data_IF_980444592913
#
_entry.id   IF_980444592913
#
_cell.length_a   1.000
_cell.length_b   1.000
_cell.length_c   1.000
_cell.angle_alpha   90.00
_cell.angle_beta   90.00
_cell.angle_gamma   90.00
#
_symmetry.space_group_name_H-M   'P 1'
#
loop_
_entity.id
_entity.type
_entity.pdbx_description
1 polymer ?
#
# COMPACT_ATOMS: atom_id res chain seq x y z
N UNK A 1 -17.80 -23.57 33.69
CA UNK A 1 -17.08 -24.56 32.62
C UNK A 1 -15.98 -23.57 32.46
N UNK A 2 -14.73 -24.02 32.55
CA UNK A 2 -13.14 -23.95 32.10
C UNK A 2 -13.10 -23.85 30.91
N UNK A 3 -12.39 -22.25 30.42
CA UNK A 3 -12.45 -22.18 28.84
C UNK A 3 -10.93 -22.83 28.24
N UNK A 4 -11.19 -23.80 27.50
CA UNK A 4 -9.83 -24.71 26.54
C UNK A 4 -9.06 -23.72 26.23
N UNK A 5 -7.70 -23.65 26.69
CA UNK A 5 -6.74 -22.96 26.05
C UNK A 5 -6.28 -23.20 24.53
N UNK A 6 -6.68 -21.92 23.54
CA UNK A 6 -5.99 -22.71 22.48
C UNK A 6 -4.65 -23.09 22.16
N UNK A 7 -4.64 -24.05 21.47
CA UNK A 7 -3.18 -24.32 21.35
C UNK A 7 -3.25 -24.84 19.58
N UNK A 8 -1.84 -24.65 19.00
CA UNK A 8 -1.29 -24.19 17.87
C UNK A 8 -0.35 -25.68 17.43
N UNK A 9 -1.20 -26.13 16.26
CA UNK A 9 -0.06 -26.92 15.42
C UNK A 9 1.27 -26.49 15.03
N UNK A 10 2.59 -26.97 15.50
CA UNK A 10 3.54 -26.15 15.35
C UNK A 10 3.81 -26.16 13.60
N UNK A 11 3.92 -27.59 12.93
CA UNK A 11 4.24 -27.31 11.86
C UNK A 11 2.98 -27.15 10.40
N UNK A 12 2.02 -27.06 11.30
CA UNK A 12 0.72 -26.45 9.88
C UNK A 12 0.42 -24.73 10.75
N UNK A 13 0.46 -24.47 11.47
CA UNK A 13 0.26 -23.32 12.58
C UNK A 13 -1.84 -23.13 12.66
N UNK A 14 -1.90 -24.62 12.30
CA UNK A 14 -3.74 -24.52 12.80
C UNK A 14 -3.95 -24.56 14.31
N UNK A 15 -4.82 -23.70 14.62
CA UNK A 15 -5.32 -23.47 16.09
C UNK A 15 -6.59 -24.70 16.20
N UNK A 16 -6.33 -25.31 17.21
CA UNK A 16 -7.46 -26.03 17.80
C UNK A 16 -7.56 -25.49 19.65
N UNK A 17 -8.72 -26.21 19.45
CA UNK A 17 -9.74 -25.98 21.20
C UNK A 17 -8.93 -27.14 21.82
N UNK A 18 -7.98 -26.69 22.52
CA UNK A 18 -7.68 -27.88 23.69
C UNK A 18 -6.81 -28.49 22.86
N UNK A 19 -5.95 -29.16 23.78
CA UNK A 19 -5.03 -30.10 23.21
C UNK A 19 -5.01 -31.39 22.95
N UNK A 20 -6.30 -31.89 23.25
CA UNK A 20 -6.97 -33.42 22.41
C UNK A 20 -6.69 -33.44 21.43
N UNK A 21 -7.80 -31.76 20.63
CA UNK A 21 -8.52 -31.70 19.14
C UNK A 21 -6.78 -31.74 18.86
N UNK A 22 -5.96 -30.79 19.36
CA UNK A 22 -4.57 -30.85 18.44
C UNK A 22 -3.15 -32.28 18.84
N UNK A 23 -3.66 -33.11 19.20
CA UNK A 23 -3.24 -34.33 19.40
C UNK A 23 -3.71 -35.41 18.07
N UNK A 24 -5.04 -35.25 18.36
CA UNK A 24 -5.90 -35.83 17.02
C UNK A 24 -5.50 -35.56 15.58
N UNK A 25 -5.53 -34.08 15.62
CA UNK A 25 -4.87 -33.48 14.44
C UNK A 25 -3.63 -34.38 14.35
N UNK A 26 -2.48 -34.12 15.00
CA UNK A 26 -1.23 -34.17 14.85
C UNK A 26 -0.76 -36.06 14.79
N UNK A 27 -1.53 -36.74 15.39
CA UNK A 27 -1.58 -38.30 14.48
C UNK A 27 -1.90 -38.37 13.19
N UNK A 28 -3.56 -37.75 13.16
CA UNK A 28 -3.62 -37.81 11.31
C UNK A 28 -3.04 -37.52 10.52
N UNK A 29 -2.48 -36.37 10.87
CA UNK A 29 -0.94 -35.58 9.77
C UNK A 29 0.58 -36.11 9.73
N UNK A 30 0.83 -37.18 10.75
CA UNK A 30 1.71 -37.49 11.13
C UNK A 30 2.74 -36.45 11.64
N UNK A 31 2.17 -35.02 12.14
CA UNK A 31 2.90 -33.92 12.63
C UNK A 31 3.52 -34.98 14.37
N UNK A 32 4.88 -34.03 14.37
CA UNK A 32 5.59 -34.30 15.88
C UNK A 32 4.43 -33.46 17.08
N UNK A 33 5.03 -33.93 17.47
CA UNK A 33 3.73 -33.17 18.92
C UNK A 33 4.56 -33.17 20.33
N UNK A 34 4.75 -31.60 20.38
CA UNK A 34 5.42 -31.78 22.37
C UNK A 34 4.19 -30.97 22.64
N UNK A 35 4.21 -31.67 23.97
CA UNK A 35 3.45 -30.61 25.17
C UNK A 35 3.73 -29.20 25.19
N UNK A 36 3.32 -28.24 25.36
CA UNK A 36 3.53 -27.03 25.68
C UNK A 36 3.81 -26.87 27.35
N UNK A 37 5.06 -26.48 27.67
CA UNK A 37 5.23 -26.62 29.05
C UNK A 37 4.28 -24.88 29.32
N UNK A 38 2.86 -25.00 30.50
CA UNK A 38 2.30 -24.02 31.04
C UNK A 38 3.31 -23.07 31.36
N UNK A 39 3.38 -22.09 30.88
CA UNK A 39 4.41 -20.79 31.97
C UNK A 39 2.79 -20.20 32.62
N UNK A 40 2.57 -20.35 33.99
CA UNK A 40 2.15 -19.82 35.18
C UNK A 40 2.78 -18.43 35.55
N UNK A 41 2.11 -17.14 35.13
CA UNK A 41 2.64 -15.83 34.97
C UNK A 41 2.10 -15.58 36.62
N UNK A 42 2.73 -15.60 38.08
CA UNK A 42 2.72 -15.29 39.25
C UNK A 42 3.21 -13.67 39.06
N UNK A 43 2.05 -12.89 39.59
CA UNK A 43 2.57 -11.28 39.80
C UNK A 43 3.80 -10.97 40.39
N UNK A 44 4.45 -10.18 40.43
CA UNK A 44 5.47 -9.27 40.38
C UNK A 44 5.15 -7.68 40.51
N UNK A 45 4.81 -7.25 41.56
CA UNK A 45 5.01 -5.87 42.27
C UNK A 45 6.63 -5.62 42.45
N UNK A 46 7.46 -4.77 41.91
CA UNK A 46 8.97 -4.22 42.93
C UNK A 46 9.24 -2.95 42.03
N UNK A 47 9.17 -1.90 42.81
CA UNK A 47 9.55 -0.30 42.70
C UNK A 47 11.29 -0.57 42.87
N UNK A 48 12.08 0.09 42.20
CA UNK A 48 13.53 0.16 42.54
C UNK A 48 13.87 1.99 41.99
N UNK A 49 14.72 2.18 42.83
CA UNK A 49 14.84 3.60 42.86
C UNK A 49 16.12 3.96 41.78
N UNK A 50 16.07 5.35 41.43
CA UNK A 50 17.16 6.38 40.90
C UNK A 50 18.89 6.12 41.89
N UNK A 51 19.59 6.71 40.94
CA UNK A 51 20.98 6.96 41.33
C UNK A 51 21.34 7.91 40.48
N UNK A 52 21.59 9.00 41.89
CA UNK A 52 22.32 10.54 41.40
C UNK A 52 23.85 10.19 40.81
N UNK A 53 24.45 11.34 40.32
CA UNK A 53 25.95 11.36 40.57
C UNK A 53 25.99 12.77 39.58
N UNK A 54 26.84 13.56 40.40
CA UNK A 54 27.34 15.06 40.90
C UNK A 54 28.88 14.81 39.82
N UNK A 55 28.68 16.50 39.17
CA UNK A 55 29.65 17.48 38.58
C UNK A 55 30.56 17.08 38.08
N UNK A 56 31.53 17.74 37.07
CA UNK A 56 32.36 18.52 36.36
C UNK A 56 32.14 19.25 35.78
N UNK A 57 32.48 20.14 35.60
CA UNK A 57 32.92 21.33 35.12
C UNK A 57 33.79 21.45 33.90
N UNK A 58 33.59 21.78 32.88
CA UNK A 58 34.98 22.28 32.00
C UNK A 58 34.44 23.27 31.02
N UNK A 59 35.49 24.21 30.57
CA UNK A 59 34.57 25.67 29.66
C UNK A 59 35.09 25.40 28.49
N UNK A 60 34.18 26.61 27.35
CA UNK A 60 34.09 26.65 26.31
C UNK A 60 35.13 26.73 25.16
N UNK A 61 34.96 26.85 24.15
CA UNK A 61 34.67 27.60 22.86
C UNK A 61 34.15 27.22 21.57
N UNK A 62 33.42 28.12 21.41
CA UNK A 62 32.81 28.83 19.44
C UNK A 62 32.81 27.68 18.59
N UNK A 63 31.57 27.34 17.41
CA UNK A 63 31.52 28.33 16.81
C UNK A 63 30.15 28.28 16.19
N UNK A 64 29.59 29.46 15.55
CA UNK A 64 28.30 29.54 14.82
C UNK A 64 27.80 28.27 13.58
N UNK A 65 26.58 27.90 13.75
CA UNK A 65 25.93 27.67 12.32
C UNK A 65 24.65 26.91 12.49
N UNK A 66 24.32 27.91 12.06
CA UNK A 66 22.64 28.19 11.59
C UNK A 66 21.78 26.92 10.87
N UNK A 67 21.07 26.60 11.71
CA UNK A 67 20.06 25.44 10.73
C UNK A 67 18.68 25.76 10.91
N UNK A 68 18.03 26.53 10.48
CA UNK A 68 16.69 26.86 11.30
C UNK A 68 15.59 25.54 10.32
N UNK A 69 16.00 24.38 11.68
CA UNK A 69 15.13 22.92 11.57
C UNK A 69 13.89 23.75 12.28
N UNK A 70 12.84 23.97 11.59
CA UNK A 70 11.63 24.45 12.04
C UNK A 70 10.50 23.25 13.24
N UNK A 71 11.37 23.57 14.67
CA UNK A 71 10.67 23.28 15.38
C UNK A 71 9.03 23.91 15.77
N UNK A 72 8.41 22.79 15.20
CA UNK A 72 6.16 23.16 15.06
C UNK A 72 5.97 22.75 16.26
N UNK A 73 5.53 23.29 17.32
CA UNK A 73 5.18 22.90 18.46
C UNK A 73 4.43 21.67 18.42
N UNK A 74 4.47 20.22 18.31
CA UNK A 74 3.30 19.26 18.93
C UNK A 74 2.02 19.89 19.87
N UNK A 75 1.41 20.43 18.91
CA UNK A 75 0.39 20.51 20.36
C UNK A 75 -0.16 19.26 20.64
N UNK A 76 -0.24 19.61 21.80
CA UNK A 76 -1.05 18.97 23.12
C UNK A 76 -2.24 18.99 22.87
N UNK A 77 -2.86 17.76 21.57
CA UNK A 77 -4.23 17.75 21.33
C UNK A 77 -4.32 16.13 22.52
N UNK A 78 -4.78 15.80 23.42
CA UNK A 78 -5.08 14.84 24.05
C UNK A 78 -5.54 13.86 22.11
N UNK A 79 -4.78 12.95 21.56
CA UNK A 79 -5.32 11.93 20.60
C UNK A 79 -5.31 10.83 21.63
N UNK A 80 -7.07 10.08 21.16
CA UNK A 80 -7.33 8.77 21.93
C UNK A 80 -6.01 7.71 21.49
N UNK A 81 -5.71 6.60 22.53
CA UNK A 81 -4.53 5.97 22.30
C UNK A 81 -5.27 4.82 21.23
N UNK A 82 -4.51 4.45 20.33
CA UNK A 82 -4.87 3.50 19.45
C UNK A 82 -4.52 2.06 19.98
N UNK A 83 -4.78 1.03 19.61
CA UNK A 83 -4.66 -0.14 19.62
C UNK A 83 -4.87 -1.17 19.09
N UNK A 84 -3.87 -1.85 18.98
CA UNK A 84 -3.09 -3.40 18.10
C UNK A 84 -4.81 -3.87 18.62
N UNK A 85 -5.46 -4.51 17.42
CA UNK A 85 -6.68 -5.00 17.34
C UNK A 85 -6.73 -6.75 17.54
N UNK A 86 -5.10 -7.24 17.18
CA UNK A 86 -4.75 -8.42 17.94
C UNK A 86 -4.05 -8.77 19.04
N UNK A 87 -3.20 -7.95 19.74
CA UNK A 87 -2.70 -7.79 21.22
C UNK A 87 -3.00 -6.66 22.12
N UNK A 88 -3.78 -6.02 21.82
CA UNK A 88 -4.27 -4.62 22.36
C UNK A 88 -3.00 -4.11 22.63
N UNK A 89 -1.78 -4.23 22.24
CA UNK A 89 -0.99 -3.02 22.51
C UNK A 89 -1.08 -1.65 22.39
N UNK A 90 -0.61 -0.71 23.09
CA UNK A 90 -1.46 0.92 22.98
C UNK A 90 0.02 1.47 22.44
N UNK A 91 -0.43 2.47 21.05
CA UNK A 91 0.57 3.21 20.24
C UNK A 91 -0.88 4.44 20.15
N UNK A 92 0.88 5.19 20.19
CA UNK A 92 0.16 6.98 19.92
C UNK A 92 -0.27 7.37 18.83
N UNK A 93 0.38 6.78 17.95
CA UNK A 93 0.31 7.00 16.34
C UNK A 93 -0.29 6.33 15.38
N UNK A 94 -1.21 6.34 14.43
CA UNK A 94 -1.23 5.25 13.58
C UNK A 94 -0.20 4.38 12.68
N UNK A 95 1.20 5.44 12.32
CA UNK A 95 1.90 4.97 12.11
C UNK A 95 2.70 3.82 13.11
N UNK A 96 2.89 4.28 14.54
CA UNK A 96 3.44 3.26 14.81
C UNK A 96 2.33 1.86 15.20
N UNK A 97 1.11 2.19 15.39
CA UNK A 97 0.54 1.01 15.05
C UNK A 97 0.42 0.25 13.56
N UNK A 98 1.11 0.90 12.69
CA UNK A 98 0.94 0.39 11.47
C UNK A 98 2.18 -0.73 11.68
N UNK A 99 3.64 0.06 11.76
CA UNK A 99 4.76 -0.71 11.92
C UNK A 99 4.70 -1.98 12.47
N UNK A 100 4.37 -1.93 13.81
CA UNK A 100 4.11 -3.01 14.82
C UNK A 100 3.35 -3.56 14.33
N UNK A 101 2.37 -3.40 13.65
CA UNK A 101 1.04 -4.27 12.65
C UNK A 101 1.79 -5.13 11.93
N UNK A 102 2.77 -4.46 10.86
CA UNK A 102 3.65 -5.18 9.86
C UNK A 102 4.53 -6.29 10.15
N UNK A 103 5.01 -5.88 11.24
CA UNK A 103 6.25 -6.62 12.07
C UNK A 103 5.71 -7.75 12.84
N UNK A 104 4.80 -7.34 13.39
CA UNK A 104 4.18 -8.57 14.77
C UNK A 104 3.61 -9.24 14.14
N UNK A 105 2.32 -8.96 13.13
CA UNK A 105 1.42 -9.53 12.75
C UNK A 105 1.37 -9.84 11.20
N UNK A 106 2.83 -9.87 10.99
CA UNK A 106 3.40 -10.16 9.51
C UNK A 106 2.56 -11.31 8.67
N UNK A 107 1.99 -12.03 9.37
CA UNK A 107 1.32 -13.52 9.11
C UNK A 107 -0.26 -13.13 9.33
N UNK A 108 -0.63 -11.96 9.40
CA UNK A 108 -2.43 -11.23 9.62
C UNK A 108 -2.55 -11.11 7.49
N UNK A 109 -3.49 -11.68 7.60
CA UNK A 109 -4.18 -11.26 6.34
C UNK A 109 -4.70 -9.78 6.37
N UNK A 110 -4.72 -9.02 6.79
CA UNK A 110 -5.07 -7.16 7.11
C UNK A 110 -4.01 -6.91 7.36
N UNK A 111 -4.02 -5.77 6.34
CA UNK A 111 -2.54 -4.99 6.04
C UNK A 111 -3.05 -3.30 6.45
N UNK A 112 -1.99 -2.75 7.04
CA UNK A 112 -3.23 -1.51 7.28
C UNK A 112 -2.46 -0.35 5.62
N UNK A 113 -3.73 0.47 6.16
CA UNK A 113 -3.94 1.45 4.95
C UNK A 113 -3.62 2.85 5.88
N UNK A 114 -1.94 3.66 5.25
CA UNK A 114 -1.88 4.65 5.68
C UNK A 114 -2.69 5.94 5.61
N UNK A 115 -3.15 5.92 4.19
CA UNK A 115 -4.61 7.01 3.94
C UNK A 115 -5.71 7.15 4.74
N UNK A 116 -6.35 5.73 4.42
CA UNK A 116 -7.60 5.74 5.34
C UNK A 116 -7.83 4.99 6.47
N UNK A 117 -6.66 5.02 7.04
CA UNK A 117 -6.23 4.36 8.43
C UNK A 117 -6.69 3.44 9.14
N UNK A 118 -7.52 2.73 8.54
CA UNK A 118 -7.60 1.42 8.59
C UNK A 118 -6.93 0.15 8.03
N UNK A 119 -7.56 -1.28 8.42
CA UNK A 119 -6.93 -2.59 8.08
C UNK A 119 -7.81 -3.09 7.15
N UNK A 120 -7.20 -3.37 5.91
CA UNK A 120 -7.78 -4.07 4.79
C UNK A 120 -7.00 -5.43 4.56
N UNK A 121 -8.21 -6.39 4.28
CA UNK A 121 -7.25 -7.35 3.73
C UNK A 121 -6.56 -7.58 2.03
N UNK A 122 -7.12 -6.84 1.17
CA UNK A 122 -6.61 -7.07 0.27
C UNK A 122 -6.30 -5.11 -0.06
N UNK A 123 -4.88 -5.06 -0.14
CA UNK A 123 -4.38 -3.14 -0.40
C UNK A 123 -4.75 -3.05 -2.07
N UNK A 124 -4.72 -3.67 -3.05
CA UNK A 124 -5.38 -3.51 -4.17
C UNK A 124 -6.78 -3.45 -4.60
N UNK A 125 -7.67 -4.37 -4.46
CA UNK A 125 -9.23 -3.99 -4.06
C UNK A 125 -9.51 -2.80 -3.50
N UNK A 126 -9.07 -2.31 -2.33
CA UNK A 126 -9.33 -1.56 -1.57
C UNK A 126 -8.63 0.27 -1.99
N UNK A 127 -7.51 0.07 -2.89
CA UNK A 127 -7.10 1.26 -3.69
C UNK A 127 -8.47 1.25 -4.86
N UNK A 128 -8.58 0.64 -5.21
CA UNK A 128 -9.52 0.79 -6.71
C UNK A 128 -11.00 0.98 -6.24
N UNK A 129 -11.26 0.27 -5.21
CA UNK A 129 -13.01 0.73 -4.73
C UNK A 129 -12.79 2.37 -3.46
N UNK A 130 -12.14 2.30 -2.83
CA UNK A 130 -11.77 3.46 -1.94
C UNK A 130 -12.39 5.46 -2.96
N UNK A 131 -12.46 6.26 -2.62
CA UNK A 131 -12.46 7.30 -3.20
C UNK A 131 -12.03 8.31 -2.61
N UNK A 132 -11.14 7.80 -1.33
CA UNK A 132 -9.53 8.59 -1.15
C UNK A 132 -8.03 8.13 -1.79
N UNK A 133 -8.39 6.99 -2.38
CA UNK A 133 -6.98 6.99 -3.14
C UNK A 133 -6.85 6.83 -4.33
N UNK A 134 -6.00 7.77 -5.41
CA UNK A 134 -6.29 8.06 -6.55
C UNK A 134 -6.28 6.77 -7.40
N UNK A 135 -6.56 7.33 -8.87
CA UNK A 135 -6.83 5.71 -9.42
C UNK A 135 -6.18 6.90 -11.16
N UNK A 136 -5.93 5.69 -11.61
CA UNK A 136 -5.28 5.55 -13.02
C UNK A 136 -6.59 5.57 -14.08
N UNK A 137 -6.65 7.28 -14.32
CA UNK A 137 -8.25 7.21 -15.75
C UNK A 137 -7.96 5.79 -16.83
N UNK A 138 -6.68 5.17 -17.13
CA UNK A 138 -6.69 4.86 -18.37
C UNK A 138 -6.85 3.15 -18.12
N UNK A 139 -6.27 2.83 -16.57
CA UNK A 139 -6.55 1.44 -16.55
C UNK A 139 -6.97 1.20 -15.30
N UNK A 140 -7.94 2.48 -14.77
CA UNK A 140 -9.01 1.94 -13.53
C UNK A 140 -7.60 1.36 -12.50
N UNK A 141 -6.55 0.96 -11.92
CA UNK A 141 -6.23 0.99 -10.94
C UNK A 141 -5.63 1.68 -9.96
N UNK A 142 -6.03 1.24 -8.82
CA UNK A 142 -6.26 2.24 -7.61
C UNK A 142 -4.16 2.29 -6.90
N UNK A 143 -4.13 3.55 -6.43
CA UNK A 143 -2.70 3.19 -6.11
C UNK A 143 -2.78 3.88 -4.04
N UNK A 144 -1.64 3.91 -3.70
CA UNK A 144 -1.95 4.23 -2.19
C UNK A 144 -2.34 5.83 -2.02
N UNK A 145 -0.98 6.47 -2.87
CA UNK A 145 -1.02 8.21 -2.94
C UNK A 145 -0.52 8.45 -4.83
N UNK A 146 -0.53 9.87 -4.59
CA UNK A 146 -0.45 10.53 -5.68
C UNK A 146 0.75 10.28 -6.05
N UNK A 147 2.10 9.56 -5.53
CA UNK A 147 3.49 9.27 -5.80
C UNK A 147 3.25 7.85 -6.68
N UNK A 148 2.86 7.02 -5.57
CA UNK A 148 2.75 5.93 -6.44
C UNK A 148 1.76 5.90 -8.10
N UNK A 149 0.99 6.68 -7.93
CA UNK A 149 -0.05 6.83 -9.13
C UNK A 149 1.06 7.35 -10.45
N UNK A 150 2.02 8.42 -9.77
CA UNK A 150 2.84 9.74 -10.74
C UNK A 150 3.73 8.36 -11.46
N UNK A 151 4.38 7.59 -10.46
CA UNK A 151 5.68 6.64 -11.01
C UNK A 151 5.03 5.89 -11.87
N UNK A 152 3.83 5.24 -11.69
CA UNK A 152 3.30 4.59 -13.10
C UNK A 152 2.98 4.79 -13.82
N UNK A 153 2.39 6.54 -14.26
CA UNK A 153 2.29 7.27 -15.14
C UNK A 153 3.47 7.63 -15.72
N UNK A 154 4.85 7.95 -14.86
CA UNK A 154 6.36 8.09 -15.34
C UNK A 154 7.07 6.84 -16.44
N UNK A 155 6.40 5.95 -16.74
CA UNK A 155 7.22 5.00 -17.79
C UNK A 155 6.08 4.23 -18.80
N UNK A 156 4.72 5.45 -19.08
CA UNK A 156 3.97 4.98 -19.87
C UNK A 156 3.37 6.41 -20.42
N UNK A 157 3.48 6.22 -21.81
CA UNK A 157 2.65 7.20 -22.35
C UNK A 157 1.05 6.74 -22.94
N UNK A 158 0.27 7.46 -22.47
CA UNK A 158 -1.71 7.53 -22.32
C UNK A 158 -1.83 8.21 -23.57
N UNK A 159 -2.63 6.93 -24.27
CA UNK A 159 -3.06 7.38 -25.38
C UNK A 159 -4.18 8.60 -25.37
N UNK A 160 -4.19 9.83 -25.65
CA UNK A 160 -5.13 10.78 -25.15
C UNK A 160 -7.04 10.34 -25.93
N UNK A 161 -6.94 9.40 -27.58
CA UNK A 161 -7.90 9.13 -27.93
C UNK A 161 -8.24 7.90 -27.31
N UNK A 162 -7.96 6.84 -27.05
CA UNK A 162 -8.35 5.57 -26.43
C UNK A 162 -8.57 5.00 -24.78
N UNK A 163 -7.78 6.35 -24.15
CA UNK A 163 -6.84 6.28 -22.94
C UNK A 163 -6.58 5.10 -22.37
N UNK A 164 -5.52 4.25 -23.31
CA UNK A 164 -4.90 3.66 -23.34
C UNK A 164 -3.47 3.56 -22.82
N UNK A 165 -3.07 2.71 -22.18
CA UNK A 165 -1.44 2.91 -22.18
C UNK A 165 -0.75 2.21 -22.61
N UNK A 166 0.17 3.09 -23.65
CA UNK A 166 1.25 2.55 -24.13
C UNK A 166 2.58 1.88 -23.69
N UNK A 167 2.55 1.23 -23.71
CA UNK A 167 4.09 -0.05 -22.76
C UNK A 167 5.04 0.49 -23.74
N UNK A 168 6.33 0.71 -23.55
CA UNK A 168 7.68 0.29 -24.62
C UNK A 168 8.00 -1.03 -24.77
N UNK A 169 8.15 -1.41 -25.83
CA UNK A 169 8.67 -0.30 -26.58
C UNK A 169 8.14 0.54 -27.83
N UNK A 170 6.44 -0.09 -27.55
CA UNK A 170 5.69 0.20 -29.04
C UNK A 170 5.53 1.56 -29.03
N UNK A 171 5.78 2.58 -29.72
CA UNK A 171 5.53 4.06 -29.73
C UNK A 171 4.45 4.32 -29.81
N UNK A 172 4.11 6.04 -29.66
CA UNK A 172 2.45 6.31 -29.85
C UNK A 172 2.45 6.09 -31.42
N UNK A 173 3.09 6.80 -32.21
CA UNK A 173 2.64 6.26 -33.88
C UNK A 173 2.36 4.87 -34.49
N UNK A 174 3.14 4.05 -33.50
CA UNK A 174 3.07 2.51 -33.88
C UNK A 174 1.11 1.82 -33.06
N UNK A 175 1.48 2.37 -31.90
CA UNK A 175 0.08 2.14 -31.07
C UNK A 175 -1.26 2.90 -32.09
N UNK A 176 -0.68 4.32 -32.40
CA UNK A 176 -1.85 4.67 -33.52
C UNK A 176 -2.18 3.79 -34.74
N UNK A 177 -1.22 3.65 -35.32
CA UNK A 177 -1.39 2.84 -36.76
C UNK A 177 -1.60 1.64 -36.36
N UNK A 178 -1.97 0.80 -35.26
CA UNK A 178 -1.97 -0.72 -35.02
C UNK A 178 -3.41 -1.15 -34.54
N UNK A 179 -4.11 -0.06 -33.52
CA UNK A 179 -5.14 0.38 -32.84
C UNK A 179 -6.28 0.37 -33.91
N UNK A 180 -7.16 -0.44 -33.17
CA UNK A 180 -8.36 -0.54 -33.92
C UNK A 180 -9.64 0.66 -33.84
N UNK A 181 -9.25 1.31 -32.67
CA UNK A 181 -10.41 2.31 -31.79
C UNK A 181 -9.79 4.07 -32.48
N UNK A 182 -8.94 3.26 -33.21
CA UNK A 182 -8.43 4.97 -33.35
C UNK A 182 -9.19 5.35 -35.44
N UNK A 183 -9.80 6.30 -35.66
CA UNK A 183 -10.24 6.67 -36.78
C UNK A 183 -9.34 6.29 -38.11
N UNK A 184 -9.76 5.60 -38.88
CA UNK A 184 -8.85 4.82 -40.17
C UNK A 184 -9.82 6.16 -41.31
N UNK A 185 -9.46 6.87 -42.41
CA UNK A 185 -9.81 6.79 -43.20
C UNK A 185 -10.08 5.44 -44.21
N UNK A 186 -10.97 5.06 -44.80
CA UNK A 186 -11.88 4.30 -45.06
C UNK A 186 -11.42 3.79 -46.54
N UNK A 187 -10.42 4.90 -47.47
CA UNK A 187 -10.11 5.06 -48.07
C UNK A 187 -8.80 4.86 -48.83
N UNK A 188 -7.83 5.28 -47.71
CA UNK A 188 -6.81 4.77 -48.17
C UNK A 188 -5.97 3.79 -46.99
N UNK A 189 -6.78 3.75 -45.84
CA UNK A 189 -6.28 3.04 -44.93
C UNK A 189 -4.95 3.11 -43.40
N UNK A 190 -4.74 4.35 -43.89
CA UNK A 190 -3.58 4.72 -43.66
C UNK A 190 -3.67 6.10 -42.57
N UNK A 191 -3.56 6.17 -40.75
CA UNK A 191 -3.64 6.98 -40.18
C UNK A 191 -2.43 7.90 -40.67
N UNK A 192 -3.31 9.12 -40.16
CA UNK A 192 -2.54 10.63 -40.06
C UNK A 192 -2.22 10.58 -38.72
N UNK A 193 -0.52 11.08 -38.25
CA UNK A 193 -0.36 11.32 -37.20
C UNK A 193 -0.69 12.10 -35.98
N UNK A 194 -0.24 12.06 -34.99
CA UNK A 194 -1.09 12.87 -33.66
C UNK A 194 -1.24 15.30 -34.24
N UNK A 195 0.04 15.14 -34.44
CA UNK A 195 0.26 16.31 -34.89
C UNK A 195 -0.73 17.22 -36.24
N UNK A 196 -1.83 16.24 -36.81
CA UNK A 196 -2.67 16.87 -37.73
C UNK A 196 -4.25 16.73 -37.47
N UNK A 197 -4.54 16.09 -36.18
CA UNK A 197 -6.08 16.20 -35.88
C UNK A 197 -6.32 17.39 -35.58
N UNK A 198 -5.35 18.88 -35.71
CA UNK A 198 -5.76 20.28 -34.68
C UNK A 198 -5.84 21.01 -36.09
N UNK A 199 -5.67 20.82 -37.14
CA UNK A 199 -5.68 21.39 -38.38
C UNK A 199 -6.62 20.53 -39.42
N UNK A 200 -7.63 20.75 -39.54
CA UNK A 200 -8.65 20.62 -40.72
C UNK A 200 -9.71 19.49 -40.60
N UNK A 201 -11.00 20.09 -40.66
CA UNK A 201 -11.92 19.11 -40.93
C UNK A 201 -12.00 18.23 -42.55
N UNK A 202 -11.01 18.45 -43.42
CA UNK A 202 -10.85 18.28 -44.84
C UNK A 202 -9.39 18.38 -45.07
N UNK A 203 -9.17 17.14 -46.22
CA UNK A 203 -7.87 16.63 -46.55
C UNK A 203 -6.98 15.97 -45.83
N UNK A 204 -6.93 15.17 -45.99
CA UNK A 204 -6.23 14.37 -45.93
C UNK A 204 -5.35 14.47 -47.57
N UNK A 205 -3.74 14.55 -47.36
CA UNK A 205 -3.32 14.89 -48.42
C UNK A 205 -3.13 14.30 -49.87
N UNK A 206 -3.43 12.57 -49.51
CA UNK A 206 -3.76 12.27 -50.67
C UNK A 206 -5.30 12.37 -51.03
N UNK A 207 -5.41 12.94 -52.03
CA UNK A 207 -6.51 13.52 -52.59
C UNK A 207 -8.00 12.31 -52.68
N UNK A 208 -8.10 11.46 -51.95
CA UNK A 208 -8.72 10.56 -51.34
C UNK A 208 -10.01 10.70 -50.74
N UNK A 209 -9.71 11.84 -49.31
CA UNK A 209 -10.56 11.40 -48.62
C UNK A 209 -11.56 12.67 -49.01
N UNK A 210 -12.42 13.30 -49.58
CA UNK A 210 -12.84 14.61 -49.63
C UNK A 210 -14.48 14.34 -48.99
N UNK A 211 -14.63 13.21 -48.21
CA UNK A 211 -16.13 12.95 -47.63
C UNK A 211 -16.17 12.58 -45.86
N UNK A 212 -15.20 12.95 -45.17
CA UNK A 212 -15.91 12.98 -44.25
C UNK A 212 -17.07 13.40 -43.73
N UNK A 213 -18.12 12.77 -43.78
CA UNK A 213 -19.54 13.15 -42.70
C UNK A 213 -19.52 12.92 -41.22
N UNK A 214 -19.63 13.94 -40.55
CA UNK A 214 -19.61 13.90 -39.19
C UNK A 214 -20.79 12.99 -39.01
N UNK A 215 -20.61 12.04 -37.51
CA UNK A 215 -21.24 11.25 -37.15
C UNK A 215 -22.73 12.47 -36.43
#
# INVERSE_FOLDING_TARGET
MRPLKNVTCWECKKVFQGGAALKSHAKAKRHKWKRPKSITVAAFTETVAIPTATGATIVSSGSAGTVAAQNKPASSLSLRPLYCPVCSVRHETWDGLSIHYSIVHATSPWKPCSVCQIFVVDKQEHYRQSPRHPKCTACFDGFEDTTELQKHLAGRGSCDVCNEHIVPPVTMDEHYRLSLKHPKCGICSKLKDRDELEMVPSVCVHFCCSSLKPL
#
